data_IF_074922556296
#
_entry.id   IF_074922556296
#
_cell.length_a   1.000
_cell.length_b   1.000
_cell.length_c   1.000
_cell.angle_alpha   90.00
_cell.angle_beta   90.00
_cell.angle_gamma   90.00
#
_symmetry.space_group_name_H-M   'P 1'
#
loop_
_entity.id
_entity.type
_entity.pdbx_description
1 polymer ?
#
# COMPACT_ATOMS: atom_id res chain seq x y z
N UNK A 1 -45.92 -18.33 18.54
CA UNK A 1 -45.28 -18.75 18.81
C UNK A 1 -44.25 -17.42 18.21
N UNK A 2 -43.22 -16.66 18.93
CA UNK A 2 -41.81 -15.82 18.44
C UNK A 2 -40.55 -16.82 18.33
N UNK A 3 -40.64 -16.77 16.69
CA UNK A 3 -39.48 -17.22 16.39
C UNK A 3 -38.09 -16.29 16.48
N UNK A 4 -37.57 -16.27 17.65
CA UNK A 4 -36.64 -15.29 17.74
C UNK A 4 -34.72 -15.83 16.69
N UNK A 5 -34.89 -15.00 15.78
CA UNK A 5 -33.74 -15.45 14.92
C UNK A 5 -32.24 -14.54 15.47
N UNK A 6 -31.70 -14.90 16.18
CA UNK A 6 -30.08 -14.90 16.54
C UNK A 6 -29.79 -15.19 15.41
N UNK A 7 -29.25 -13.93 14.82
CA UNK A 7 -28.53 -13.26 14.17
C UNK A 7 -26.82 -13.36 14.65
N UNK A 8 -26.32 -14.65 14.13
CA UNK A 8 -24.91 -14.60 15.34
C UNK A 8 -24.04 -13.68 14.12
N UNK A 9 -23.40 -12.53 14.29
CA UNK A 9 -22.27 -12.45 13.35
C UNK A 9 -21.00 -13.08 13.43
N UNK A 10 -20.80 -13.48 12.66
CA UNK A 10 -19.43 -14.50 11.52
C UNK A 10 -18.84 -13.48 11.42
N UNK A 11 -17.96 -12.30 12.29
CA UNK A 11 -16.93 -12.44 11.98
C UNK A 11 -16.21 -13.13 11.44
N UNK A 12 -16.06 -13.11 9.42
CA UNK A 12 -15.29 -13.48 9.20
C UNK A 12 -13.89 -12.85 8.61
N UNK A 13 -12.97 -12.89 9.48
CA UNK A 13 -11.61 -12.39 9.24
C UNK A 13 -10.89 -13.34 7.95
N UNK A 14 -11.45 -12.07 6.76
CA UNK A 14 -11.16 -12.29 5.28
C UNK A 14 -9.23 -13.21 5.47
N UNK A 15 -9.35 -14.10 4.60
CA UNK A 15 -7.81 -14.71 5.21
C UNK A 15 -7.05 -13.92 4.02
N UNK A 16 -5.38 -13.12 4.74
CA UNK A 16 -4.84 -12.65 4.10
C UNK A 16 -4.20 -13.34 2.80
N UNK A 17 -4.14 -12.68 1.37
CA UNK A 17 -3.80 -12.44 0.26
C UNK A 17 -2.33 -12.96 0.08
N UNK A 18 -2.25 -13.90 -0.36
CA UNK A 18 -0.73 -14.66 -1.43
C UNK A 18 0.41 -13.43 -0.77
N UNK A 19 0.39 -12.36 -1.80
CA UNK A 19 1.24 -11.47 -1.62
C UNK A 19 1.41 -10.74 -0.64
N UNK A 20 0.42 -10.09 0.58
CA UNK A 20 0.35 -9.73 1.62
C UNK A 20 1.19 -10.65 2.62
N UNK A 21 1.29 -12.08 2.80
CA UNK A 21 1.36 -13.09 3.46
C UNK A 21 3.63 -13.01 3.20
N UNK A 22 3.87 -13.11 1.65
CA UNK A 22 4.97 -12.87 1.53
C UNK A 22 5.55 -11.54 1.90
N UNK A 23 4.80 -10.64 1.75
CA UNK A 23 5.60 -9.15 2.16
C UNK A 23 6.09 -9.24 3.82
N UNK A 24 5.13 -9.99 4.49
CA UNK A 24 4.54 -9.49 5.31
C UNK A 24 6.26 -10.58 6.62
N UNK A 25 6.87 -11.82 5.87
CA UNK A 25 7.61 -12.66 5.73
C UNK A 25 8.67 -11.59 5.34
N UNK A 26 8.83 -11.33 4.43
CA UNK A 26 10.22 -9.98 4.19
C UNK A 26 10.01 -9.03 4.82
N UNK A 27 9.17 -8.88 6.12
CA UNK A 27 9.78 -7.65 6.79
C UNK A 27 9.48 -6.05 5.82
N UNK A 28 8.51 -6.25 4.73
CA UNK A 28 8.23 -5.12 4.06
C UNK A 28 7.25 -4.44 4.40
N UNK A 29 5.77 -4.73 4.97
CA UNK A 29 5.02 -4.77 5.61
C UNK A 29 5.04 -5.05 6.81
N UNK A 30 3.99 -4.50 7.82
CA UNK A 30 3.48 -4.47 9.29
C UNK A 30 2.08 -4.90 9.14
N UNK A 31 1.55 -5.24 10.31
CA UNK A 31 0.21 -5.53 10.24
C UNK A 31 0.22 -4.35 12.00
N UNK A 32 -1.44 -3.33 11.29
CA UNK A 32 -1.73 -2.06 12.38
C UNK A 32 -2.46 -3.62 13.60
N UNK A 33 -3.17 -2.62 14.71
CA UNK A 33 -3.41 -3.25 15.74
C UNK A 33 -4.55 -3.79 15.39
N UNK A 34 -5.60 -4.00 14.23
CA UNK A 34 -6.63 -4.11 14.09
C UNK A 34 -6.54 -5.51 12.43
N UNK A 35 -4.84 -6.01 12.56
CA UNK A 35 -4.80 -6.67 11.76
C UNK A 35 -4.63 -6.54 10.42
N UNK A 36 -4.58 -5.25 9.95
CA UNK A 36 -4.33 -4.64 8.54
C UNK A 36 -3.12 -4.80 7.96
N UNK A 37 -2.56 -4.86 6.99
CA UNK A 37 -1.56 -4.35 6.71
C UNK A 37 -1.34 -2.83 6.46
N UNK A 38 -0.01 -2.40 6.70
CA UNK A 38 0.55 -1.32 6.90
C UNK A 38 1.93 -1.20 6.49
N UNK A 39 2.49 -0.09 6.02
CA UNK A 39 4.12 0.21 6.19
C UNK A 39 4.21 1.66 5.93
N UNK A 40 5.48 2.20 5.94
CA UNK A 40 5.85 3.62 5.94
C UNK A 40 5.99 4.12 4.89
N UNK A 41 5.43 5.46 4.37
CA UNK A 41 6.22 5.66 3.31
C UNK A 41 6.47 7.23 3.37
N UNK A 42 6.98 8.11 2.34
CA UNK A 42 7.17 9.48 2.24
C UNK A 42 5.81 9.62 1.65
N UNK A 43 5.09 10.82 2.11
CA UNK A 43 3.93 11.67 1.68
C UNK A 43 4.20 13.37 1.43
N UNK A 44 3.98 13.77 -0.07
CA UNK A 44 3.81 15.01 -0.50
C UNK A 44 2.69 15.73 0.41
N UNK A 45 3.28 17.26 1.49
CA UNK A 45 2.09 17.87 1.88
C UNK A 45 1.89 18.42 0.72
N UNK A 46 0.84 19.40 1.17
CA UNK A 46 -0.26 20.67 0.64
C UNK A 46 0.83 22.03 0.19
N UNK A 47 2.48 21.81 0.85
CA UNK A 47 3.17 22.81 0.91
C UNK A 47 4.19 22.57 0.51
N UNK A 48 4.07 21.66 -0.76
CA UNK A 48 5.82 21.35 -0.92
C UNK A 48 6.74 20.12 0.21
N UNK A 49 6.14 19.91 1.02
CA UNK A 49 6.97 19.32 2.65
C UNK A 49 6.68 18.03 2.05
N UNK A 50 7.89 16.86 2.33
CA UNK A 50 7.54 15.32 2.74
C UNK A 50 7.32 15.12 3.93
N UNK A 51 6.88 14.40 4.28
CA UNK A 51 6.98 13.89 5.21
C UNK A 51 6.67 11.85 5.87
N UNK A 52 7.22 11.21 6.53
CA UNK A 52 7.32 9.71 6.44
C UNK A 52 6.17 9.64 7.00
N UNK A 53 4.84 8.97 6.84
CA UNK A 53 3.50 8.78 7.35
C UNK A 53 2.90 7.25 7.34
N UNK A 54 2.68 6.60 7.71
CA UNK A 54 1.93 5.25 8.32
C UNK A 54 1.06 5.12 7.38
N UNK A 55 0.87 4.09 6.34
CA UNK A 55 -0.09 4.02 4.98
C UNK A 55 -0.53 2.51 5.24
N UNK A 56 -2.18 2.47 5.50
CA UNK A 56 -2.87 1.56 6.18
C UNK A 56 -3.35 1.42 5.18
N UNK A 57 -3.78 0.59 4.37
CA UNK A 57 -4.78 -0.15 3.48
C UNK A 57 -6.45 0.28 3.66
N UNK A 58 -6.72 0.87 2.40
CA UNK A 58 -8.10 1.63 1.96
C UNK A 58 -9.55 0.99 2.47
N UNK A 59 -10.20 1.36 3.26
CA UNK A 59 -11.27 0.49 3.68
C UNK A 59 -12.02 0.57 2.89
N UNK A 60 -13.30 -0.96 2.65
CA UNK A 60 -14.16 -0.99 1.74
C UNK A 60 -13.64 -2.41 0.55
N UNK A 61 -12.10 -2.18 0.65
CA UNK A 61 -11.52 -3.21 -0.54
C UNK A 61 -10.97 -4.77 -0.05
N UNK A 62 -11.06 -4.97 0.87
CA UNK A 62 -10.69 -6.59 1.75
C UNK A 62 -9.13 -6.49 1.76
N UNK A 63 -8.80 -7.40 2.15
CA UNK A 63 -7.42 -7.78 2.76
C UNK A 63 -6.15 -7.53 1.76
N UNK A 64 -5.87 -6.61 0.88
CA UNK A 64 -4.74 -6.34 0.03
C UNK A 64 -3.66 -5.71 0.49
N UNK A 65 -2.24 -5.72 0.49
CA UNK A 65 -1.25 -5.20 0.45
C UNK A 65 -1.32 -3.45 0.48
N UNK A 66 -0.33 -3.33 0.91
CA UNK A 66 0.23 -1.94 0.53
C UNK A 66 1.59 -1.41 0.22
N UNK A 67 1.52 -0.30 -0.15
CA UNK A 67 3.41 0.27 -0.95
C UNK A 67 2.85 1.41 -0.67
N UNK A 68 4.37 1.95 -1.76
CA UNK A 68 4.83 3.33 -1.52
C UNK A 68 4.80 3.80 -2.95
N UNK A 69 4.27 5.24 -3.70
CA UNK A 69 4.43 5.31 -4.57
C UNK A 69 5.11 7.02 -4.99
N UNK A 70 6.20 7.15 -6.04
CA UNK A 70 6.85 8.20 -6.23
C UNK A 70 6.13 8.84 -7.60
N UNK A 71 5.96 9.95 -8.10
CA UNK A 71 5.63 10.28 -9.23
C UNK A 71 6.59 11.73 -9.42
N UNK A 72 7.58 11.70 -10.58
CA UNK A 72 8.37 12.97 -10.87
C UNK A 72 8.38 13.34 -12.32
N UNK A 73 9.13 14.57 -12.74
CA UNK A 73 9.06 15.01 -14.16
C UNK A 73 10.91 15.66 -14.11
N UNK A 74 10.85 16.38 -15.06
CA UNK A 74 12.50 16.88 -15.12
C UNK A 74 12.50 18.19 -14.01
N UNK A 75 11.51 18.52 -13.46
CA UNK A 75 11.58 19.59 -12.71
C UNK A 75 11.56 19.09 -10.68
N UNK A 76 10.99 17.88 -11.03
CA UNK A 76 11.73 17.49 -9.77
C UNK A 76 10.33 16.44 -8.89
N UNK A 77 10.19 15.62 -8.17
CA UNK A 77 9.04 14.73 -7.47
C UNK A 77 7.34 16.00 -7.07
N UNK A 78 6.93 15.39 -7.87
CA UNK A 78 5.64 15.89 -8.00
C UNK A 78 4.83 15.37 -7.00
N UNK A 79 4.70 13.85 -6.55
CA UNK A 79 3.82 13.73 -5.74
C UNK A 79 4.38 12.17 -5.53
N UNK A 80 4.73 11.99 -4.12
CA UNK A 80 4.78 11.05 -3.42
C UNK A 80 3.72 10.37 -2.24
N UNK A 81 3.72 8.95 -2.23
CA UNK A 81 2.12 8.27 -1.24
C UNK A 81 2.14 7.52 -0.97
N UNK A 82 1.22 6.52 -0.52
CA UNK A 82 0.64 5.39 0.13
C UNK A 82 -0.03 5.13 -1.34
N UNK A 83 0.27 3.82 -1.70
CA UNK A 83 -0.24 2.78 -2.35
C UNK A 83 -1.41 1.79 -2.30
N UNK A 84 -2.42 1.50 -2.36
CA UNK A 84 -3.53 0.33 -2.32
C UNK A 84 -4.46 0.26 -3.40
N UNK A 85 -4.09 -1.14 -4.15
CA UNK A 85 -4.64 -1.57 -4.81
C UNK A 85 -4.68 -3.41 -5.13
N UNK A 86 -5.25 -3.69 -5.77
CA UNK A 86 -5.72 -5.55 -5.94
C UNK A 86 -4.00 -6.00 -5.74
N UNK A 87 -4.03 -7.32 -5.12
CA UNK A 87 -2.78 -7.98 -5.23
C UNK A 87 -1.92 -8.18 -6.20
N UNK A 88 -2.95 -8.64 -7.05
CA UNK A 88 -2.50 -9.28 -8.54
C UNK A 88 -1.63 -7.67 -9.13
N UNK A 89 -2.57 -6.39 -9.16
CA UNK A 89 -1.71 -5.24 -9.55
C UNK A 89 -0.75 -4.54 -8.67
N UNK A 90 -0.68 -5.12 -7.31
CA UNK A 90 0.58 -4.47 -6.76
C UNK A 90 1.89 -5.13 -6.98
N UNK A 91 1.49 -6.72 -7.00
CA UNK A 91 2.29 -7.59 -7.76
C UNK A 91 3.52 -7.16 -8.89
N UNK A 92 2.53 -7.02 -9.88
CA UNK A 92 3.34 -6.34 -10.97
C UNK A 92 3.70 -5.35 -11.09
N UNK A 93 3.29 -4.45 -10.37
CA UNK A 93 2.95 -2.72 -10.57
C UNK A 93 4.33 -2.31 -9.99
N UNK A 94 4.47 -3.19 -8.27
CA UNK A 94 5.77 -2.43 -7.42
C UNK A 94 7.04 -3.36 -7.47
N UNK A 95 7.81 -2.93 -7.26
CA UNK A 95 8.95 -3.27 -6.99
C UNK A 95 9.20 -3.71 -5.33
N UNK A 96 10.19 -4.66 -5.27
CA UNK A 96 10.54 -4.56 -3.60
C UNK A 96 11.78 -4.13 -3.29
N UNK A 97 11.64 -2.91 -2.10
CA UNK A 97 12.45 -2.52 -1.74
C UNK A 97 13.07 -1.03 -2.43
N UNK A 98 12.67 -1.52 -3.56
CA UNK A 98 13.33 0.22 -4.32
C UNK A 98 12.11 0.61 -5.01
N UNK A 99 11.88 1.73 -5.21
CA UNK A 99 11.14 2.03 -6.33
C UNK A 99 11.97 2.85 -7.63
N UNK A 100 12.04 2.24 -8.56
CA UNK A 100 12.62 2.56 -10.21
C UNK A 100 11.56 2.64 -11.15
N UNK A 101 11.05 3.78 -12.17
CA UNK A 101 10.69 3.62 -12.74
C UNK A 101 11.92 3.26 -14.25
N UNK A 102 10.88 2.86 -15.52
CA UNK A 102 11.30 2.50 -16.98
C UNK A 102 12.08 4.19 -17.04
N UNK A 103 13.56 4.28 -17.83
CA UNK A 103 14.05 5.46 -18.13
C UNK A 103 14.14 5.51 -19.43
N UNK A 104 13.40 4.47 -20.43
CA UNK A 104 12.93 4.44 -21.45
C UNK A 104 11.96 5.74 -21.67
N UNK A 105 10.91 6.02 -20.80
CA UNK A 105 9.68 7.17 -20.44
C UNK A 105 9.78 8.40 -20.66
N UNK A 106 9.77 9.70 -21.95
CA UNK A 106 10.19 10.84 -21.82
C UNK A 106 8.75 11.75 -20.80
N UNK A 107 8.92 12.46 -20.01
CA UNK A 107 8.44 13.35 -19.63
C UNK A 107 7.83 12.91 -17.80
N UNK A 108 6.61 12.50 -18.02
CA UNK A 108 6.56 11.96 -15.94
C UNK A 108 6.85 10.55 -15.68
N UNK A 109 7.47 10.05 -14.74
CA UNK A 109 7.88 8.86 -14.46
C UNK A 109 7.18 8.41 -13.31
N UNK A 110 6.71 7.54 -12.68
CA UNK A 110 5.87 7.00 -11.63
C UNK A 110 6.51 5.55 -11.61
N UNK A 111 6.93 5.15 -10.19
CA UNK A 111 7.33 4.14 -9.74
C UNK A 111 6.20 3.71 -8.48
N UNK A 112 6.30 2.35 -8.14
CA UNK A 112 5.56 2.12 -6.91
C UNK A 112 6.47 0.68 -6.87
N UNK A 113 6.95 1.12 -5.14
CA UNK A 113 7.25 -0.34 -4.11
C UNK A 113 6.73 -0.70 -2.89
N UNK A 114 7.37 -1.66 -2.41
CA UNK A 114 6.91 -2.48 -0.89
C UNK A 114 8.26 -2.61 -0.44
N UNK A 115 8.29 -2.10 1.27
CA UNK A 115 9.19 -1.29 1.81
C UNK A 115 9.10 -0.40 2.70
N UNK A 116 9.28 0.12 3.81
CA UNK A 116 9.47 1.36 5.01
C UNK A 116 9.99 2.06 3.88
N UNK A 117 9.62 3.48 3.95
CA UNK A 117 10.21 4.40 3.16
C UNK A 117 11.03 4.32 1.84
N UNK A 118 10.22 2.96 0.93
CA UNK A 118 11.29 2.66 -0.19
C UNK A 118 11.11 3.67 -1.71
N UNK A 119 9.95 4.90 -1.02
CA UNK A 119 9.75 5.79 -1.94
C UNK A 119 10.44 6.92 -2.07
N UNK A 120 11.42 7.19 -1.14
CA UNK A 120 12.80 8.05 -0.66
C UNK A 120 13.33 8.69 -1.79
#
# INVERSE_FOLDING_TARGET
ALVLLSLSLVCYAAPLEDLTRELLNEGLITLDDDGLPTTECIVSGKNGTATAQVCTMTPGFGPRSVGCFTVWNSAGIMQQGCYSNQDVSLRTQCQKRVCLADNRQKGVHLCCCHGPLCNA
#
